data_IF_555795051134
#
_entry.id   IF_555795051134
#
_cell.length_a   1.000
_cell.length_b   1.000
_cell.length_c   1.000
_cell.angle_alpha   90.00
_cell.angle_beta   90.00
_cell.angle_gamma   90.00
#
_symmetry.space_group_name_H-M   'P 1'
#
loop_
_entity.id
_entity.type
_entity.pdbx_description
1 polymer ?
#
# COMPACT_ATOMS: atom_id res chain seq x y z
N UNK A 1 -68.26 4.53 14.95
CA UNK A 1 -67.39 6.08 15.00
C UNK A 1 -66.05 5.62 14.98
N UNK A 2 -65.21 5.98 14.41
CA UNK A 2 -64.82 6.04 12.95
C UNK A 2 -63.29 5.83 12.33
N UNK A 3 -63.38 4.75 11.55
CA UNK A 3 -62.50 5.73 9.96
C UNK A 3 -60.90 5.79 10.44
N UNK A 4 -59.92 5.48 9.69
CA UNK A 4 -59.56 5.29 8.55
C UNK A 4 -57.98 5.16 8.41
N UNK A 5 -57.55 4.30 7.71
CA UNK A 5 -56.01 4.67 6.68
C UNK A 5 -54.85 4.97 7.31
N UNK A 6 -53.38 4.12 7.00
CA UNK A 6 -52.69 3.77 5.92
C UNK A 6 -51.89 4.05 5.94
N UNK A 7 -50.73 3.33 5.52
CA UNK A 7 -49.58 3.61 4.58
C UNK A 7 -48.45 3.91 6.00
N UNK A 8 -46.81 3.63 5.56
CA UNK A 8 -45.58 3.50 4.64
C UNK A 8 -44.68 2.63 4.63
N UNK A 9 -44.08 2.18 4.16
CA UNK A 9 -42.69 1.63 4.36
C UNK A 9 -41.51 2.11 4.20
N UNK A 10 -40.83 2.82 5.27
CA UNK A 10 -39.35 3.17 5.19
C UNK A 10 -38.12 2.20 5.34
N UNK A 11 -37.16 1.46 4.01
CA UNK A 11 -35.99 1.45 3.94
C UNK A 11 -34.85 3.02 4.28
N UNK A 12 -33.92 2.02 5.21
CA UNK A 12 -33.18 3.26 5.67
C UNK A 12 -32.12 3.26 4.57
N UNK A 13 -32.33 4.66 3.74
CA UNK A 13 -31.15 4.93 2.89
C UNK A 13 -30.26 5.37 3.54
N UNK A 14 -28.73 4.68 3.42
CA UNK A 14 -27.21 5.47 3.59
C UNK A 14 -27.12 6.68 2.90
N UNK A 15 -26.97 7.98 3.40
CA UNK A 15 -26.11 8.95 3.02
C UNK A 15 -24.81 9.08 2.62
N UNK A 16 -24.77 8.31 0.96
CA UNK A 16 -23.31 8.62 0.83
C UNK A 16 -22.77 9.86 -0.07
N UNK A 17 -22.05 10.68 0.69
CA UNK A 17 -21.16 12.09 0.55
C UNK A 17 -20.65 12.33 -1.03
N UNK A 18 -21.82 12.58 -1.76
CA UNK A 18 -20.93 12.87 -3.18
C UNK A 18 -20.49 13.87 -2.62
N UNK A 19 -18.73 13.94 -3.07
CA UNK A 19 -17.98 15.24 -3.29
C UNK A 19 -17.85 15.50 -5.10
N UNK A 20 -18.52 16.24 -5.16
CA UNK A 20 -19.15 17.01 -6.65
C UNK A 20 -16.80 16.57 -7.29
N UNK A 21 -17.21 16.42 -8.37
CA UNK A 21 -15.82 16.28 -8.78
C UNK A 21 -15.34 18.04 -9.70
N UNK A 22 -14.12 18.39 -8.93
CA UNK A 22 -13.56 19.28 -9.31
C UNK A 22 -13.77 20.26 -11.23
N UNK A 23 -14.32 20.83 -11.49
CA UNK A 23 -14.39 21.18 -12.56
C UNK A 23 -12.83 21.25 -13.86
N UNK A 24 -11.89 21.57 -13.39
CA UNK A 24 -10.90 21.82 -13.54
C UNK A 24 -9.57 20.85 -13.84
N UNK A 25 -9.59 19.26 -13.24
CA UNK A 25 -9.08 18.03 -13.81
C UNK A 25 -8.91 17.99 -15.12
N UNK A 26 -8.15 18.71 -15.85
CA UNK A 26 -7.77 18.27 -17.24
C UNK A 26 -7.28 16.89 -17.36
N UNK A 27 -7.89 15.98 -17.51
CA UNK A 27 -7.14 14.85 -17.78
C UNK A 27 -6.34 15.41 -19.27
N UNK A 28 -4.92 14.68 -19.52
CA UNK A 28 -4.45 14.40 -20.43
C UNK A 28 -4.68 13.01 -20.90
N UNK A 29 -5.21 13.10 -21.69
CA UNK A 29 -5.06 11.87 -22.16
C UNK A 29 -4.39 11.16 -23.61
N UNK A 30 -3.28 12.05 -23.66
CA UNK A 30 -2.13 11.69 -24.29
C UNK A 30 -0.75 11.44 -23.48
N UNK A 31 -0.74 11.14 -21.92
CA UNK A 31 -0.13 10.63 -21.45
C UNK A 31 0.40 9.15 -22.03
N UNK A 32 1.34 8.77 -22.70
CA UNK A 32 1.58 7.60 -22.88
C UNK A 32 1.99 6.73 -21.41
N UNK A 33 0.68 5.54 -21.34
CA UNK A 33 0.97 4.89 -19.80
C UNK A 33 1.88 3.54 -20.34
N UNK A 34 3.10 4.02 -19.95
CA UNK A 34 4.12 2.90 -20.56
C UNK A 34 3.63 2.14 -19.43
N UNK A 35 2.96 1.01 -19.52
CA UNK A 35 2.35 0.31 -18.62
C UNK A 35 3.75 -0.91 -18.36
N UNK A 36 4.45 -0.29 -17.11
CA UNK A 36 5.87 -0.61 -16.90
C UNK A 36 4.83 -2.47 -15.88
N UNK A 37 5.52 -3.19 -16.79
CA UNK A 37 4.68 -4.51 -15.78
C UNK A 37 5.58 -4.85 -14.74
N UNK A 38 4.76 -5.00 -13.63
CA UNK A 38 5.25 -5.04 -12.47
C UNK A 38 5.95 -6.51 -12.73
N UNK A 39 7.12 -6.75 -11.97
CA UNK A 39 7.82 -8.01 -11.99
C UNK A 39 6.78 -8.98 -10.86
N UNK A 40 6.81 -9.70 -11.43
CA UNK A 40 5.77 -11.41 -10.49
C UNK A 40 6.53 -11.05 -8.91
N UNK A 41 6.03 -11.50 -7.61
CA UNK A 41 6.87 -11.84 -6.79
C UNK A 41 7.91 -12.30 -6.53
N UNK A 42 8.86 -12.44 -5.94
CA UNK A 42 10.35 -13.57 -5.56
C UNK A 42 10.71 -13.24 -4.42
N UNK A 43 11.69 -14.52 -4.14
CA UNK A 43 12.28 -14.81 -2.96
C UNK A 43 14.08 -14.26 -3.57
N UNK A 44 13.66 -14.15 -4.30
CA UNK A 44 15.48 -13.49 -5.05
C UNK A 44 15.54 -11.78 -4.34
N UNK A 45 16.61 -11.80 -3.95
CA UNK A 45 17.17 -10.05 -3.57
C UNK A 45 17.69 -9.66 -4.54
N UNK A 46 17.90 -8.72 -5.24
CA UNK A 46 18.39 -8.03 -6.63
C UNK A 46 19.85 -7.38 -5.62
N UNK A 47 20.46 -7.17 -6.27
CA UNK A 47 22.39 -6.97 -6.02
C UNK A 47 21.89 -5.63 -6.01
N UNK A 48 20.88 -5.01 -6.53
CA UNK A 48 20.65 -3.24 -6.23
C UNK A 48 19.70 -2.99 -5.06
N UNK A 49 18.83 -4.21 -4.46
CA UNK A 49 18.57 -3.35 -3.54
C UNK A 49 19.04 -3.80 -2.20
N UNK A 50 19.68 -2.67 -1.27
CA UNK A 50 20.54 -2.43 -0.15
C UNK A 50 19.47 -1.52 1.55
N UNK A 51 18.68 -0.96 1.01
CA UNK A 51 17.90 -0.64 2.01
C UNK A 51 16.40 -1.18 2.15
N UNK A 52 15.81 -0.96 3.20
CA UNK A 52 14.35 -0.74 2.62
C UNK A 52 13.94 -0.06 4.14
N UNK A 53 12.68 0.61 3.82
CA UNK A 53 11.84 1.74 4.89
C UNK A 53 10.74 0.72 5.30
N UNK A 54 11.12 1.29 6.58
CA UNK A 54 10.27 0.93 7.42
C UNK A 54 8.09 1.36 6.83
N UNK A 55 7.16 0.38 6.52
CA UNK A 55 5.88 1.39 6.65
C UNK A 55 4.58 0.76 7.68
N UNK A 56 5.86 0.13 8.92
CA UNK A 56 4.75 -0.31 9.57
C UNK A 56 3.95 0.48 10.06
N UNK A 57 2.59 0.91 10.85
CA UNK A 57 1.69 1.62 11.36
C UNK A 57 1.83 1.39 12.86
N UNK A 58 2.42 2.68 13.47
CA UNK A 58 2.44 2.99 14.89
C UNK A 58 1.65 2.91 16.09
N UNK A 59 1.32 2.96 17.20
CA UNK A 59 0.45 2.75 18.18
C UNK A 59 -0.09 4.07 17.86
N UNK A 60 0.11 5.21 17.55
CA UNK A 60 -0.80 6.19 17.69
C UNK A 60 -1.09 6.66 15.73
N UNK A 61 -0.94 5.23 15.00
CA UNK A 61 -1.59 5.41 13.87
C UNK A 61 -0.70 6.21 12.95
N UNK A 62 0.24 6.88 12.95
CA UNK A 62 0.96 7.24 11.81
C UNK A 62 2.00 6.30 11.17
N UNK A 63 2.70 6.07 10.52
CA UNK A 63 3.75 5.11 9.45
C UNK A 63 5.34 5.67 9.81
N UNK A 64 5.86 4.82 10.40
CA UNK A 64 7.37 4.88 10.85
C UNK A 64 8.00 5.63 9.79
N UNK A 65 8.25 5.00 8.29
CA UNK A 65 9.22 5.83 7.89
C UNK A 65 10.95 5.41 7.70
N UNK A 66 11.30 5.03 9.13
CA UNK A 66 12.30 4.80 8.86
C UNK A 66 13.46 3.95 7.63
N UNK A 67 14.46 4.14 7.46
CA UNK A 67 15.38 3.77 7.06
C UNK A 67 16.56 2.73 7.56
N UNK A 68 16.47 1.51 6.95
CA UNK A 68 16.87 0.85 7.73
C UNK A 68 18.50 -0.16 6.79
N UNK A 69 19.35 -0.91 7.04
CA UNK A 69 20.08 -1.58 6.14
C UNK A 69 19.65 -3.32 5.79
N UNK A 70 19.56 -3.58 4.46
CA UNK A 70 18.83 -5.08 3.84
C UNK A 70 18.68 -6.20 5.15
N UNK A 71 20.08 -6.29 5.38
CA UNK A 71 20.38 -7.11 6.29
C UNK A 71 19.64 -7.86 8.05
N UNK A 72 18.98 -6.23 8.16
CA UNK A 72 18.82 -6.24 9.30
C UNK A 72 17.27 -6.32 9.20
N UNK A 73 16.61 -7.25 9.85
CA UNK A 73 15.15 -7.36 9.86
C UNK A 73 14.46 -6.80 10.54
N UNK A 74 14.51 -6.12 11.56
CA UNK A 74 14.16 -5.35 12.60
C UNK A 74 14.12 -3.82 12.29
N UNK A 75 13.51 -3.16 12.27
CA UNK A 75 13.59 -1.64 12.17
C UNK A 75 14.23 -1.00 13.60
N UNK A 76 15.00 -0.14 12.98
CA UNK A 76 16.25 0.14 14.32
C UNK A 76 14.97 1.25 15.20
N UNK A 77 14.25 2.02 14.84
CA UNK A 77 13.58 3.32 15.12
C UNK A 77 12.24 2.64 15.74
N UNK A 78 11.39 1.85 15.38
CA UNK A 78 9.90 1.27 15.64
C UNK A 78 10.01 0.19 16.22
N UNK A 79 11.23 -0.69 15.91
CA UNK A 79 11.43 -2.28 16.31
C UNK A 79 10.47 -3.26 15.57
N UNK A 80 9.63 -2.73 15.08
CA UNK A 80 8.98 -3.27 14.40
C UNK A 80 10.26 -4.15 13.09
N UNK A 81 9.46 -5.76 13.01
CA UNK A 81 9.45 -6.80 11.84
C UNK A 81 9.55 -6.19 10.72
N UNK A 82 10.69 -6.25 9.82
CA UNK A 82 10.09 -6.07 8.22
C UNK A 82 9.58 -7.10 7.69
N UNK A 83 8.54 -6.31 7.19
CA UNK A 83 6.96 -6.88 6.68
C UNK A 83 6.36 -6.60 5.66
N UNK A 84 5.26 -6.88 5.70
CA UNK A 84 3.84 -6.66 4.34
C UNK A 84 4.04 -5.14 4.66
N UNK A 85 3.88 -4.57 3.16
CA UNK A 85 4.06 -3.26 2.69
C UNK A 85 5.17 -2.20 2.70
N UNK A 86 6.03 -3.18 2.96
CA UNK A 86 7.67 -2.34 3.63
C UNK A 86 8.25 -2.04 2.44
N UNK A 87 9.18 -0.90 1.80
CA UNK A 87 9.61 -0.59 0.52
C UNK A 87 11.19 -1.04 0.86
N UNK A 88 11.68 -1.69 -0.45
CA UNK A 88 12.89 -1.92 -0.40
C UNK A 88 13.51 -1.03 -1.84
N UNK A 89 14.52 -0.72 -1.26
CA UNK A 89 15.42 0.54 -1.79
C UNK A 89 16.89 0.46 -2.53
N UNK A 90 17.08 1.20 -3.04
CA UNK A 90 18.52 1.68 -3.57
C UNK A 90 19.54 2.21 -2.83
N UNK A 91 20.67 2.41 -3.57
CA UNK A 91 21.58 3.33 -2.60
C UNK A 91 21.48 4.63 -2.49
N UNK A 92 20.68 5.07 -3.36
CA UNK A 92 20.11 6.26 -3.18
C UNK A 92 18.63 6.94 -2.86
N UNK A 93 17.76 5.32 -2.07
CA UNK A 93 16.62 5.74 -1.63
C UNK A 93 15.39 5.63 -2.64
N UNK A 94 15.90 5.30 -3.70
CA UNK A 94 14.58 5.45 -4.70
C UNK A 94 13.86 3.70 -4.03
N UNK A 95 12.58 3.73 -4.82
CA UNK A 95 11.89 2.70 -4.42
C UNK A 95 12.16 2.03 -5.54
N UNK A 96 12.83 0.53 -5.46
CA UNK A 96 12.58 -0.55 -6.54
C UNK A 96 12.16 -1.55 -6.23
N UNK A 97 11.54 -1.75 -4.91
CA UNK A 97 10.66 -3.11 -4.28
C UNK A 97 9.49 -3.08 -3.62
N UNK A 98 8.92 -3.93 -3.07
CA UNK A 98 7.60 -3.88 -2.22
C UNK A 98 7.73 -5.11 -1.32
N UNK A 99 7.88 -5.45 0.00
CA UNK A 99 6.96 -6.84 0.49
C UNK A 99 5.75 -6.86 0.07
N UNK A 100 5.60 -7.93 -0.11
CA UNK A 100 3.71 -7.78 -0.62
C UNK A 100 3.39 -9.44 0.01
N UNK A 101 4.10 -10.32 0.74
CA UNK A 101 4.12 -11.38 1.48
C UNK A 101 4.84 -11.80 2.31
N UNK A 102 4.58 -12.02 3.65
CA UNK A 102 5.86 -12.77 4.30
C UNK A 102 4.88 -14.05 4.92
N UNK A 103 6.09 -15.17 4.51
CA UNK A 103 5.44 -16.20 5.34
C UNK A 103 5.70 -16.73 6.60
N UNK A 104 4.66 -16.76 7.45
CA UNK A 104 4.31 -16.46 8.65
C UNK A 104 5.33 -17.89 9.86
N UNK A 105 5.33 -19.24 8.77
CA UNK A 105 5.92 -20.22 9.21
C UNK A 105 7.27 -20.07 9.10
N UNK A 106 8.19 -19.40 8.22
CA UNK A 106 9.68 -19.60 7.86
C UNK A 106 10.34 -18.16 7.99
N UNK A 107 9.43 -16.93 7.70
CA UNK A 107 10.22 -15.79 7.87
C UNK A 107 9.97 -15.39 5.84
N UNK A 108 10.12 -16.00 5.17
CA UNK A 108 10.37 -15.45 3.77
C UNK A 108 9.44 -14.54 3.60
N UNK A 109 10.37 -13.33 3.06
CA UNK A 109 10.10 -12.29 2.48
C UNK A 109 9.97 -12.42 0.44
N UNK A 110 8.64 -12.15 0.23
CA UNK A 110 8.07 -11.94 -1.24
C UNK A 110 8.25 -10.70 -1.57
N UNK A 111 9.29 -10.58 -2.13
CA UNK A 111 9.35 -8.98 -3.02
C UNK A 111 9.02 -8.67 -4.84
N UNK A 112 8.07 -7.92 -4.54
CA UNK A 112 7.40 -7.46 -5.89
C UNK A 112 8.65 -6.19 -6.45
N UNK A 113 9.09 -6.24 -7.50
CA UNK A 113 9.86 -4.94 -8.00
C UNK A 113 9.47 -4.79 -9.05
N UNK A 114 9.65 -3.06 -9.00
CA UNK A 114 9.16 -2.13 -9.75
C UNK A 114 9.07 -2.47 -11.46
N UNK A 115 10.19 -2.80 -11.85
CA UNK A 115 10.38 -3.71 -13.17
C UNK A 115 10.94 -5.05 -12.99
N UNK A 116 10.69 -5.56 -14.40
CA UNK A 116 11.67 -7.29 -14.84
C UNK A 116 12.81 -6.41 -14.91
N UNK A 117 14.28 -7.59 -14.80
CA UNK A 117 15.53 -6.90 -14.93
C UNK A 117 15.81 -7.16 -16.32
#
# INVERSE_FOLDING_TARGET
MSETEGVVSTQAVVAMDITDPDPYEHRNENKPSFDIKKAKPTLQIRENLLYWKCNQTLHDGSMCGSYNELDFKQCKDCKSRRGVGDDGTDAYGTKIAKIVFVNNKNGEEFWQYASEE
#
